data_IF_349283037708
#
_entry.id   IF_349283037708
#
_cell.length_a   1.000
_cell.length_b   1.000
_cell.length_c   1.000
_cell.angle_alpha   90.00
_cell.angle_beta   90.00
_cell.angle_gamma   90.00
#
_symmetry.space_group_name_H-M   'P 1'
#
loop_
_entity.id
_entity.type
_entity.pdbx_description
1 polymer ?
#
# COMPACT_ATOMS: atom_id res chain seq x y z
N UNK A 1 9.02 -14.29 17.07
CA UNK A 1 9.36 -13.02 16.87
C UNK A 1 7.80 -12.92 16.42
N UNK A 2 7.53 -11.40 16.97
CA UNK A 2 6.01 -11.08 16.31
C UNK A 2 6.29 -10.18 15.00
N UNK A 3 5.68 -10.14 14.06
CA UNK A 3 5.79 -9.60 13.01
C UNK A 3 4.13 -8.40 12.76
N UNK A 4 4.84 -7.25 12.46
CA UNK A 4 3.90 -5.86 12.19
C UNK A 4 3.59 -5.98 10.72
N UNK A 5 2.87 -6.22 10.47
CA UNK A 5 2.85 -6.19 9.18
C UNK A 5 1.89 -4.80 8.66
N UNK A 6 1.82 -4.12 8.19
CA UNK A 6 1.73 -2.70 7.25
C UNK A 6 0.72 -2.69 6.72
N UNK A 7 -0.66 -3.23 6.64
CA UNK A 7 -1.73 -3.20 5.72
C UNK A 7 -1.95 -2.26 4.82
N UNK A 8 -1.46 -2.05 3.58
CA UNK A 8 -1.66 -1.02 2.51
C UNK A 8 -0.73 0.39 2.88
N UNK A 9 0.19 -0.16 3.77
CA UNK A 9 0.88 0.99 4.81
C UNK A 9 0.71 1.64 5.81
N UNK A 10 1.20 2.66 6.14
CA UNK A 10 0.30 3.50 7.39
C UNK A 10 -0.72 4.12 6.81
N UNK A 11 -1.82 3.22 6.11
CA UNK A 11 -3.35 3.64 5.25
C UNK A 11 -3.83 4.67 6.24
N UNK A 12 -4.09 4.72 7.55
CA UNK A 12 -4.82 5.21 8.47
C UNK A 12 -4.26 6.69 8.87
N UNK A 13 -2.83 7.13 7.85
CA UNK A 13 -2.02 8.50 8.29
C UNK A 13 -1.60 9.13 6.84
N UNK A 14 -1.86 8.40 5.91
CA UNK A 14 -1.17 8.70 4.42
C UNK A 14 -2.18 8.09 3.34
N UNK A 15 -2.19 8.53 2.01
CA UNK A 15 -2.61 7.68 0.98
C UNK A 15 -2.29 6.39 0.96
N UNK A 16 -3.07 5.10 0.86
CA UNK A 16 -2.87 4.03 0.82
C UNK A 16 -2.01 3.55 -0.02
N UNK A 17 -1.42 2.60 -0.34
CA UNK A 17 -0.72 1.97 -1.48
C UNK A 17 0.33 2.63 -2.16
N UNK A 18 0.70 3.97 -1.80
CA UNK A 18 1.66 5.14 -2.07
C UNK A 18 3.02 4.56 -1.17
N UNK A 19 4.21 5.68 -1.69
CA UNK A 19 5.83 5.23 -1.14
C UNK A 19 5.71 6.17 0.30
N UNK A 20 4.95 7.27 0.12
CA UNK A 20 4.77 7.95 1.64
C UNK A 20 3.86 6.90 2.73
N UNK A 21 2.74 5.93 2.58
CA UNK A 21 2.23 5.47 3.43
C UNK A 21 3.51 4.24 4.12
N UNK A 22 4.20 3.85 3.13
CA UNK A 22 5.43 2.99 3.04
C UNK A 22 6.51 3.39 4.13
N UNK A 23 6.57 4.90 3.75
CA UNK A 23 8.25 5.35 4.51
C UNK A 23 7.41 5.70 5.90
N UNK A 24 6.02 5.67 5.90
CA UNK A 24 5.60 6.40 7.56
C UNK A 24 5.37 5.09 8.02
N UNK A 25 5.08 4.23 7.37
CA UNK A 25 4.43 2.67 8.22
C UNK A 25 6.34 2.09 8.91
N UNK A 26 7.16 2.72 7.61
CA UNK A 26 8.32 1.96 8.21
C UNK A 26 9.16 2.72 9.66
N UNK A 27 9.17 4.26 9.80
CA UNK A 27 9.00 5.19 10.58
C UNK A 27 8.25 4.67 12.01
N UNK A 28 6.90 4.27 11.96
CA UNK A 28 6.53 3.41 12.63
C UNK A 28 6.65 2.15 13.51
N UNK A 29 7.60 1.66 12.93
CA UNK A 29 8.16 0.37 12.85
C UNK A 29 7.26 -0.86 12.50
N UNK A 30 7.12 -0.76 11.63
CA UNK A 30 5.95 -1.96 10.99
C UNK A 30 7.44 -2.93 10.70
N UNK A 31 7.27 -3.98 10.61
CA UNK A 31 8.21 -5.18 10.07
C UNK A 31 8.42 -5.71 9.03
N UNK A 32 7.27 -5.49 8.45
CA UNK A 32 6.77 -5.98 6.52
C UNK A 32 5.45 -4.87 6.04
N UNK A 33 5.42 -4.62 5.18
CA UNK A 33 4.43 -4.05 4.20
C UNK A 33 3.76 -4.56 3.46
N UNK A 34 2.74 -4.34 3.54
CA UNK A 34 1.83 -5.27 2.43
C UNK A 34 1.03 -4.09 1.15
N UNK A 35 0.61 -4.25 0.17
CA UNK A 35 0.17 -3.67 -0.79
C UNK A 35 -0.56 -4.95 -2.15
N UNK A 36 -1.48 -4.43 -2.52
CA UNK A 36 -2.15 -4.96 -3.42
C UNK A 36 -1.68 -4.72 -4.39
N UNK A 37 -1.89 -5.83 -5.43
CA UNK A 37 -1.52 -5.29 -7.27
C UNK A 37 -2.56 -6.09 -7.93
N UNK A 38 -2.85 -5.57 -8.99
CA UNK A 38 -3.41 -5.57 -10.11
C UNK A 38 -2.65 -5.02 -11.37
N UNK A 39 -3.00 -5.62 -12.48
CA UNK A 39 -2.29 -5.20 -14.04
C UNK A 39 -3.52 -4.35 -14.61
N UNK A 40 -2.38 -3.66 -15.29
CA UNK A 40 -3.00 -1.96 -15.88
C UNK A 40 -3.53 -2.75 -17.46
N UNK A 41 -4.13 -1.79 -18.10
CA UNK A 41 -4.32 -2.41 -19.97
C UNK A 41 -3.37 -3.46 -20.42
N UNK A 42 -2.40 -2.63 -20.28
CA UNK A 42 -1.02 -3.14 -21.52
C UNK A 42 -0.12 -4.08 -20.34
N UNK A 43 -0.59 -4.71 -19.23
CA UNK A 43 -0.33 -5.89 -18.73
C UNK A 43 0.81 -5.29 -17.86
N UNK A 44 1.31 -3.79 -17.13
CA UNK A 44 2.57 -3.76 -15.91
C UNK A 44 1.40 -3.73 -14.37
N UNK A 45 2.44 -4.32 -13.88
CA UNK A 45 1.94 -4.17 -12.08
C UNK A 45 1.56 -3.51 -11.63
N UNK A 46 0.39 -2.52 -11.12
CA UNK A 46 0.10 -1.61 -10.65
C UNK A 46 -0.16 -1.72 -9.26
N UNK A 47 -0.04 -0.74 -7.91
CA UNK A 47 0.00 -0.74 -6.39
C UNK A 47 -1.33 0.12 -6.18
N UNK A 48 -2.39 -0.77 -6.12
CA UNK A 48 -4.40 -0.34 -5.90
C UNK A 48 -4.66 -1.61 -5.52
N UNK A 49 -5.41 -1.41 -4.50
CA UNK A 49 -6.54 -2.25 -3.62
C UNK A 49 -8.19 -2.16 -4.88
N UNK A 50 -8.59 -1.10 -4.96
CA UNK A 50 -10.03 -1.31 -5.71
C UNK A 50 -9.65 -1.91 -7.50
N UNK A 51 -10.98 -2.11 -7.83
CA UNK A 51 -10.80 -2.73 -9.32
C UNK A 51 -10.96 -1.40 -10.30
N UNK A 52 -11.04 -0.23 -9.79
CA UNK A 52 -11.61 1.03 -10.55
C UNK A 52 -10.79 2.34 -9.34
N UNK A 53 -10.82 3.30 -10.12
CA UNK A 53 -9.91 4.71 -9.70
C UNK A 53 -10.69 5.38 -8.69
N UNK A 54 -12.09 4.78 -8.70
CA UNK A 54 -13.23 6.29 -7.95
C UNK A 54 -13.06 6.54 -6.77
N UNK A 55 -12.12 5.98 -6.02
CA UNK A 55 -12.32 5.96 -4.72
C UNK A 55 -10.87 6.54 -4.30
N UNK A 56 -9.79 6.52 -4.84
CA UNK A 56 -8.60 6.65 -4.92
C UNK A 56 -7.33 7.55 -5.91
N UNK A 57 -8.01 7.94 -6.72
CA UNK A 57 -7.97 9.14 -7.78
C UNK A 57 -7.31 10.04 -7.56
#
# INVERSE_FOLDING_TARGET
MIHNIAHRGASAYEPENTLRAFDRAIEMGATMLELDVHLSQDGHPVIIHDADLSRTA
#
